data_IF_132352223163
#
_entry.id   IF_132352223163
#
_cell.length_a   1.000
_cell.length_b   1.000
_cell.length_c   1.000
_cell.angle_alpha   90.00
_cell.angle_beta   90.00
_cell.angle_gamma   90.00
#
_symmetry.space_group_name_H-M   'P 1'
#
loop_
_entity.id
_entity.type
_entity.pdbx_description
1 polymer ?
#
# COMPACT_ATOMS: atom_id res chain seq x y z
N UNK A 1 7.47 -51.14 20.47
CA UNK A 1 7.71 -51.12 19.17
C UNK A 1 6.74 -51.53 18.73
N UNK A 2 6.47 -50.59 17.51
CA UNK A 2 6.68 -48.94 17.00
C UNK A 2 5.92 -48.57 16.19
N UNK A 3 5.35 -47.39 16.01
CA UNK A 3 5.05 -46.54 15.42
C UNK A 3 3.60 -47.03 14.41
N UNK A 4 2.47 -46.23 14.60
CA UNK A 4 2.30 -44.67 14.11
C UNK A 4 2.26 -44.35 12.73
N UNK A 5 0.81 -44.39 12.37
CA UNK A 5 0.95 -43.43 11.17
C UNK A 5 -0.48 -43.30 11.13
N UNK A 6 -0.78 -41.93 11.18
CA UNK A 6 -1.99 -41.45 11.31
C UNK A 6 -1.95 -40.39 9.63
N UNK A 7 -2.82 -41.09 8.80
CA UNK A 7 -3.44 -40.48 7.53
C UNK A 7 -3.95 -39.03 7.53
N UNK A 8 -3.39 -38.39 8.09
CA UNK A 8 -3.69 -36.74 7.39
C UNK A 8 -3.44 -36.03 6.36
N UNK A 9 -4.51 -36.26 5.32
CA UNK A 9 -4.44 -35.26 3.80
C UNK A 9 -5.50 -35.02 3.15
N UNK A 10 -6.43 -33.95 4.43
CA UNK A 10 -6.86 -33.39 3.82
C UNK A 10 -6.30 -32.12 3.24
N UNK A 11 -6.99 -32.02 1.80
CA UNK A 11 -6.64 -30.59 1.03
C UNK A 11 -6.10 -30.62 0.04
N UNK A 12 -6.84 -31.50 -0.88
CA UNK A 12 -6.35 -31.35 -2.73
C UNK A 12 -7.06 -29.92 -3.12
N UNK A 13 -5.39 -29.15 -3.06
CA UNK A 13 -5.29 -28.29 -4.14
C UNK A 13 -6.50 -27.37 -4.50
N UNK A 14 -6.89 -26.50 -4.58
CA UNK A 14 -7.47 -25.55 -5.03
C UNK A 14 -6.34 -25.12 -6.13
N UNK A 15 -6.29 -25.38 -7.44
CA UNK A 15 -6.03 -24.77 -8.48
C UNK A 15 -7.29 -23.98 -9.05
N UNK A 16 -7.65 -22.86 -7.95
CA UNK A 16 -8.32 -21.68 -9.10
C UNK A 16 -7.80 -20.78 -9.97
N UNK A 17 -8.87 -20.47 -11.08
CA UNK A 17 -8.05 -20.08 -12.23
C UNK A 17 -8.16 -18.39 -12.21
N UNK A 18 -6.73 -18.23 -11.99
CA UNK A 18 -6.30 -17.09 -12.41
C UNK A 18 -7.17 -16.28 -13.31
N UNK A 19 -8.09 -15.86 -13.10
CA UNK A 19 -9.28 -14.71 -13.64
C UNK A 19 -8.06 -13.54 -13.29
N UNK A 20 -6.93 -13.06 -14.31
CA UNK A 20 -6.34 -11.94 -14.59
C UNK A 20 -7.35 -10.80 -14.01
N UNK A 21 -7.67 -10.51 -12.81
CA UNK A 21 -8.27 -9.07 -12.47
C UNK A 21 -7.42 -8.66 -12.21
N UNK A 22 -6.81 -7.58 -13.01
CA UNK A 22 -5.93 -6.54 -12.72
C UNK A 22 -5.45 -5.73 -11.12
N UNK A 23 -4.31 -6.75 -10.21
CA UNK A 23 -4.36 -6.40 -8.97
C UNK A 23 -4.31 -5.33 -8.52
N UNK A 24 -5.16 -4.44 -8.02
CA UNK A 24 -4.50 -2.92 -7.87
C UNK A 24 -3.97 -3.15 -6.56
N UNK A 25 -3.27 -2.23 -6.36
CA UNK A 25 -2.50 -1.88 -5.03
C UNK A 25 -2.53 -0.70 -4.26
N UNK A 26 -1.93 -0.52 -3.32
CA UNK A 26 -2.39 1.19 -2.30
C UNK A 26 -0.80 1.49 -2.25
N UNK A 27 -0.33 2.85 -2.36
CA UNK A 27 0.11 2.78 -1.76
C UNK A 27 -0.16 3.93 -0.72
N UNK A 28 0.62 3.82 0.49
CA UNK A 28 0.12 4.63 1.84
C UNK A 28 0.73 5.93 1.66
N UNK A 29 0.22 7.09 1.95
CA UNK A 29 0.91 8.55 2.01
C UNK A 29 1.18 8.84 3.58
N UNK A 30 2.53 8.62 3.51
CA UNK A 30 3.00 9.07 5.27
C UNK A 30 2.43 11.00 5.22
N UNK A 31 2.03 10.59 6.65
CA UNK A 31 2.06 12.11 7.07
C UNK A 31 3.00 12.95 6.90
N UNK A 32 2.70 14.33 6.48
CA UNK A 32 3.79 15.24 6.59
C UNK A 32 4.10 15.21 4.64
N UNK A 33 3.73 14.75 3.97
CA UNK A 33 3.85 14.78 2.33
C UNK A 33 3.00 16.08 2.13
N UNK A 34 3.83 16.58 1.07
CA UNK A 34 3.06 18.09 0.60
C UNK A 34 2.03 18.23 -0.44
N UNK A 35 1.10 18.74 -0.15
CA UNK A 35 -0.01 18.78 -0.79
C UNK A 35 0.06 18.86 -2.22
N UNK A 36 1.34 19.55 -2.67
CA UNK A 36 1.73 19.89 -4.03
C UNK A 36 2.64 18.33 -4.55
N UNK A 37 2.89 17.80 -4.13
CA UNK A 37 3.44 16.62 -4.66
C UNK A 37 2.33 14.84 -4.71
N UNK A 38 1.46 15.36 -3.68
CA UNK A 38 0.02 14.93 -3.99
C UNK A 38 -0.69 14.89 -5.60
N UNK A 39 -0.81 15.96 -5.48
CA UNK A 39 -1.50 16.79 -6.83
C UNK A 39 -1.08 16.40 -7.72
N UNK A 40 0.70 16.04 -7.77
CA UNK A 40 1.82 16.35 -8.84
C UNK A 40 1.44 14.88 -9.66
N UNK A 41 1.30 14.19 -8.57
CA UNK A 41 1.35 12.18 -8.64
C UNK A 41 0.33 12.19 -9.30
N UNK A 42 -0.93 12.68 -8.74
CA UNK A 42 -2.40 12.47 -9.56
C UNK A 42 -2.72 12.79 -11.04
N UNK A 43 -1.90 14.04 -11.65
CA UNK A 43 -1.82 14.52 -12.51
C UNK A 43 -0.75 13.79 -13.30
N UNK A 44 0.14 12.99 -13.01
CA UNK A 44 1.52 12.33 -14.00
C UNK A 44 1.28 10.79 -13.92
N UNK A 45 0.61 10.25 -13.05
CA UNK A 45 0.77 9.13 -12.85
C UNK A 45 -1.30 8.23 -13.17
N UNK A 46 -1.57 6.89 -13.03
CA UNK A 46 -3.00 7.13 -13.49
C UNK A 46 -3.55 5.99 -12.01
N UNK A 47 -3.09 7.30 -11.11
CA UNK A 47 -3.15 6.30 -10.27
C UNK A 47 -4.73 7.44 -9.30
N UNK A 48 -5.24 6.76 -8.43
CA UNK A 48 -6.80 7.20 -7.82
C UNK A 48 -6.25 7.38 -5.88
N UNK A 49 -6.80 8.90 -5.39
CA UNK A 49 -6.35 9.44 -3.78
C UNK A 49 -7.72 8.64 -3.36
N UNK A 50 -7.43 7.48 -2.25
CA UNK A 50 -8.35 6.68 -1.31
C UNK A 50 -7.91 7.10 -0.39
N UNK A 51 -8.95 7.38 0.59
CA UNK A 51 -9.00 7.68 2.30
C UNK A 51 -8.84 6.09 3.00
N UNK A 52 -7.99 5.89 3.68
CA UNK A 52 -8.20 4.69 4.86
C UNK A 52 -8.39 4.98 5.82
N UNK A 53 -9.49 4.56 6.32
CA UNK A 53 -9.65 4.39 7.85
C UNK A 53 -9.11 3.82 8.38
N UNK A 54 -7.74 3.52 9.00
CA UNK A 54 -6.79 3.37 10.17
C UNK A 54 -6.35 3.37 11.24
N UNK A 55 -6.61 2.83 11.87
CA UNK A 55 -6.40 3.18 13.51
C UNK A 55 -4.94 2.68 13.92
N UNK A 56 -4.13 4.24 13.59
CA UNK A 56 -3.18 3.94 13.97
C UNK A 56 -2.66 4.75 15.20
N UNK A 57 -1.96 4.01 16.41
CA UNK A 57 -1.51 4.77 17.09
C UNK A 57 0.19 5.03 16.86
N UNK A 58 -0.04 6.09 16.57
CA UNK A 58 1.37 6.34 16.15
C UNK A 58 2.17 7.00 17.80
N UNK A 59 3.41 6.53 17.63
CA UNK A 59 4.20 6.38 18.87
C UNK A 59 4.24 7.77 19.74
N UNK A 60 3.26 8.82 19.83
CA UNK A 60 4.05 10.10 20.07
C UNK A 60 2.29 10.99 20.11
N UNK A 61 1.34 9.92 19.81
CA UNK A 61 -0.22 11.06 19.30
C UNK A 61 -1.19 9.70 20.43
N UNK A 62 -1.69 9.99 21.64
CA UNK A 62 -2.89 9.24 22.71
C UNK A 62 -3.93 9.36 21.49
N UNK A 63 -4.39 9.12 20.83
CA UNK A 63 -6.18 8.86 20.45
C UNK A 63 -6.86 9.10 19.27
N UNK A 64 -5.98 9.99 18.70
CA UNK A 64 -6.46 10.57 17.46
C UNK A 64 -6.43 9.28 15.60
N UNK A 65 -7.95 8.86 15.98
CA UNK A 65 -8.40 8.33 14.83
C UNK A 65 -7.85 9.07 13.81
N UNK A 66 -6.85 9.17 12.73
CA UNK A 66 -6.39 9.93 11.74
C UNK A 66 -7.06 9.00 10.29
N UNK A 67 -7.82 9.93 9.18
CA UNK A 67 -7.88 9.28 7.87
C UNK A 67 -6.20 9.35 7.15
N UNK A 68 -5.75 7.96 6.67
CA UNK A 68 -4.78 8.09 6.09
C UNK A 68 -5.11 8.13 4.29
N UNK A 69 -4.51 8.53 3.89
CA UNK A 69 -4.69 9.16 2.21
C UNK A 69 -3.60 7.70 1.22
N UNK A 70 -3.89 6.92 0.69
CA UNK A 70 -3.55 6.03 -0.04
C UNK A 70 -3.48 6.72 -1.58
N UNK A 71 -2.76 6.03 -2.77
CA UNK A 71 -2.62 6.15 -4.16
C UNK A 71 -3.18 4.90 -4.88
N UNK A 72 -4.53 4.22 -5.14
CA UNK A 72 -4.83 3.27 -5.58
C UNK A 72 -4.39 3.23 -6.99
N UNK A 73 -4.03 2.03 -7.44
CA UNK A 73 -3.76 2.00 -9.17
C UNK A 73 -2.55 0.57 -9.46
N UNK A 74 -2.55 0.50 -10.83
CA UNK A 74 -1.93 -0.94 -11.28
C UNK A 74 -0.54 -1.07 -10.52
N UNK A 75 -0.20 -2.20 -10.38
CA UNK A 75 1.49 -2.12 -9.71
C UNK A 75 2.66 -1.10 -10.82
N UNK A 76 2.70 -0.97 -11.66
CA UNK A 76 3.60 -0.56 -12.32
C UNK A 76 3.31 1.15 -11.79
N UNK A 77 1.76 1.86 -12.15
CA UNK A 77 1.70 2.91 -11.57
C UNK A 77 2.27 3.59 -10.44
N UNK A 78 1.82 3.07 -9.32
CA UNK A 78 2.37 2.79 -7.94
C UNK A 78 3.72 3.02 -7.84
N UNK A 79 4.39 1.49 -8.50
CA UNK A 79 5.58 1.70 -8.16
C UNK A 79 6.37 2.96 -8.44
N UNK A 80 5.97 3.68 -9.77
CA UNK A 80 6.46 4.67 -10.05
C UNK A 80 6.30 6.14 -9.47
N UNK A 81 4.97 5.97 -8.73
CA UNK A 81 3.98 6.97 -8.16
C UNK A 81 5.48 7.06 -6.64
N UNK A 82 5.45 5.83 -6.02
CA UNK A 82 6.60 5.51 -4.89
C UNK A 82 7.57 6.35 -5.93
N UNK A 83 8.38 5.56 -6.38
CA UNK A 83 9.75 6.32 -6.62
C UNK A 83 10.27 7.83 -6.58
N UNK A 84 8.72 8.87 -7.58
CA UNK A 84 8.74 10.02 -7.84
C UNK A 84 8.27 10.59 -5.91
N UNK A 85 7.48 10.01 -5.25
CA UNK A 85 7.02 10.52 -4.46
C UNK A 85 8.21 10.60 -3.02
N UNK A 86 9.22 9.73 -2.91
CA UNK A 86 10.81 9.91 -2.39
C UNK A 86 11.47 10.42 -3.28
N UNK A 87 11.39 10.97 -4.94
CA UNK A 87 12.42 11.70 -5.14
C UNK A 87 12.04 13.05 -4.47
N UNK A 88 10.78 13.72 -4.57
CA UNK A 88 10.38 14.76 -4.28
C UNK A 88 10.49 15.11 -3.02
N UNK A 89 10.22 14.07 -1.75
CA UNK A 89 10.32 14.46 -0.97
C UNK A 89 11.56 14.61 -0.18
N UNK A 90 12.38 13.83 -0.74
CA UNK A 90 13.76 14.29 -0.70
C UNK A 90 14.68 15.27 -1.02
N UNK A 91 14.03 16.07 -2.07
CA UNK A 91 14.79 17.40 -2.17
C UNK A 91 13.79 18.33 -1.33
N UNK A 92 12.75 18.52 -0.90
CA UNK A 92 12.07 19.00 -0.15
C UNK A 92 12.56 19.15 1.52
N UNK A 93 12.94 18.23 1.90
CA UNK A 93 13.51 17.86 3.57
C UNK A 93 15.38 18.61 2.64
N UNK A 94 15.79 18.72 1.75
CA UNK A 94 17.08 19.19 1.46
C UNK A 94 16.92 20.19 1.33
N UNK A 95 15.86 20.94 0.92
CA UNK A 95 15.76 22.79 0.94
C UNK A 95 14.92 23.22 1.73
N UNK A 96 14.69 22.31 2.73
CA UNK A 96 14.15 22.97 4.26
C UNK A 96 14.71 22.89 5.30
#
# INVERSE_FOLDING_TARGET
MSEEEKVDNTGSIQNETAEAKEELFDLLIPPGVPRKIISDILKQFDVTLIERKQRLHFANMDGDERELLAFRGTREAVEKAQDFMFAELKKFIEEG
#
